data_IF_751200231972
#
_entry.id   IF_751200231972
#
_cell.length_a   1.000
_cell.length_b   1.000
_cell.length_c   1.000
_cell.angle_alpha   90.00
_cell.angle_beta   90.00
_cell.angle_gamma   90.00
#
_symmetry.space_group_name_H-M   'P 1'
#
loop_
_entity.id
_entity.type
_entity.pdbx_description
1 polymer ?
#
# COMPACT_ATOMS: atom_id res chain seq x y z
N UNK A 1 13.91 31.13 3.47
CA UNK A 1 14.21 29.53 2.84
C UNK A 1 13.85 29.83 1.21
N UNK A 2 14.56 28.83 0.21
CA UNK A 2 14.67 29.48 -1.08
C UNK A 2 13.46 28.33 -1.33
N UNK A 3 12.39 28.92 -2.34
CA UNK A 3 11.70 28.34 -2.85
C UNK A 3 11.61 27.26 -3.77
N UNK A 4 13.05 26.99 -4.03
CA UNK A 4 13.07 25.65 -4.98
C UNK A 4 13.79 24.53 -4.18
N UNK A 5 14.37 24.88 -2.45
CA UNK A 5 14.43 23.64 -1.94
C UNK A 5 13.41 23.47 -1.55
N UNK A 6 12.27 23.70 -1.06
CA UNK A 6 10.77 23.80 -0.24
C UNK A 6 10.33 22.80 -1.62
N UNK A 7 10.24 22.79 -2.84
CA UNK A 7 9.83 21.80 -3.96
C UNK A 7 10.80 21.15 -3.87
N UNK A 8 11.46 20.63 -3.80
CA UNK A 8 12.87 19.77 -3.70
C UNK A 8 12.26 18.83 -2.64
N UNK A 9 12.23 19.27 -1.36
CA UNK A 9 11.99 18.65 -0.35
C UNK A 9 10.76 17.75 -0.09
N UNK A 10 9.65 18.91 -0.44
CA UNK A 10 7.69 18.49 -1.03
C UNK A 10 8.07 16.91 -1.89
N UNK A 11 8.90 16.69 -2.91
CA UNK A 11 9.48 15.82 -4.33
C UNK A 11 9.65 14.86 -3.28
N UNK A 12 10.38 14.67 -2.17
CA UNK A 12 10.89 14.09 -1.30
C UNK A 12 10.40 13.17 -0.91
N UNK A 13 9.94 13.98 -0.01
CA UNK A 13 8.38 13.72 0.92
C UNK A 13 7.68 13.18 0.19
N UNK A 14 7.02 12.87 -0.56
CA UNK A 14 6.28 12.46 -1.93
C UNK A 14 6.37 10.72 -2.11
N UNK A 15 7.46 11.18 -2.85
CA UNK A 15 8.21 9.83 -3.22
C UNK A 15 8.50 9.13 -2.05
N UNK A 16 9.24 9.41 -0.68
CA UNK A 16 9.23 9.00 1.08
C UNK A 16 7.41 7.94 0.74
N UNK A 17 7.03 9.12 1.68
CA UNK A 17 5.63 8.36 1.60
C UNK A 17 4.93 7.17 0.62
N UNK A 18 5.08 7.39 -1.00
CA UNK A 18 5.11 6.24 -1.90
C UNK A 18 5.76 5.17 -1.63
N UNK A 19 6.57 5.42 -1.33
CA UNK A 19 7.75 3.90 -1.43
C UNK A 19 7.17 3.37 -0.26
N UNK A 20 6.98 4.11 1.27
CA UNK A 20 6.48 3.50 1.84
C UNK A 20 4.77 3.12 1.98
N UNK A 21 4.29 2.98 1.16
CA UNK A 21 2.64 3.23 0.69
C UNK A 21 3.05 1.55 -0.20
N UNK A 22 4.22 1.35 -0.64
CA UNK A 22 4.53 0.19 -1.76
C UNK A 22 4.77 -0.81 -0.70
N UNK A 23 5.71 -0.52 0.04
CA UNK A 23 6.37 -1.59 0.72
C UNK A 23 5.74 -2.15 2.29
N UNK A 24 4.60 -1.18 2.25
CA UNK A 24 3.65 -1.82 3.04
C UNK A 24 2.53 -2.85 2.82
N UNK A 25 2.11 -2.23 1.75
CA UNK A 25 1.43 -3.12 0.72
C UNK A 25 1.77 -4.33 0.00
N UNK A 26 3.21 -4.30 -0.09
CA UNK A 26 4.03 -6.27 -0.31
C UNK A 26 3.94 -6.79 0.92
N UNK A 27 4.32 -5.85 2.07
CA UNK A 27 4.22 -6.91 3.41
C UNK A 27 3.27 -7.25 3.99
N UNK A 28 2.11 -6.43 3.61
CA UNK A 28 0.81 -7.12 3.89
C UNK A 28 0.35 -8.55 3.33
N UNK A 29 0.87 -8.13 2.04
CA UNK A 29 0.48 -9.53 1.04
C UNK A 29 0.93 -10.66 1.58
N UNK A 30 2.37 -10.80 1.85
CA UNK A 30 3.18 -11.60 2.82
C UNK A 30 2.58 -12.00 4.18
N UNK A 31 1.82 -11.39 4.66
CA UNK A 31 1.53 -11.55 6.18
C UNK A 31 -0.37 -12.00 6.11
N UNK A 32 -0.73 -11.83 4.13
CA UNK A 32 -2.30 -12.34 4.00
C UNK A 32 -2.26 -13.89 3.90
N UNK A 33 -1.01 -14.56 3.71
CA UNK A 33 -1.46 -16.46 4.03
C UNK A 33 -1.43 -16.86 2.58
N UNK A 34 -1.11 -18.25 2.71
CA UNK A 34 -1.97 -18.84 1.38
C UNK A 34 -3.35 -19.05 1.87
N UNK A 35 -4.11 -18.82 1.05
CA UNK A 35 -5.62 -19.15 0.49
C UNK A 35 -5.90 -20.95 0.30
N UNK A 36 -5.75 -21.62 1.09
CA UNK A 36 -5.45 -22.95 0.27
C UNK A 36 -7.28 -23.55 0.67
N UNK A 37 -7.94 -24.03 -0.47
CA UNK A 37 -9.12 -25.14 -0.13
C UNK A 37 -8.50 -26.43 0.02
N UNK A 38 -9.22 -26.74 1.13
CA UNK A 38 -9.45 -27.75 1.64
C UNK A 38 -10.75 -28.63 1.40
N UNK A 39 -10.42 -29.32 0.12
CA UNK A 39 -11.37 -30.18 -0.67
C UNK A 39 -10.98 -32.00 -0.17
N UNK A 40 -12.65 -32.69 0.71
CA UNK A 40 -12.21 -33.91 0.96
C UNK A 40 -12.70 -34.60 -0.74
N UNK A 41 -11.87 -35.24 -1.75
CA UNK A 41 -12.05 -36.20 -2.58
C UNK A 41 -12.99 -37.33 -2.11
N UNK A 42 -14.63 -37.41 -2.52
CA UNK A 42 -15.57 -38.29 -2.51
C UNK A 42 -15.88 -38.68 -4.01
N UNK A 43 -15.68 -39.74 -4.04
CA UNK A 43 -16.12 -40.32 -5.72
C UNK A 43 -15.66 -40.60 -6.67
N UNK A 44 -14.45 -39.61 -6.55
CA UNK A 44 -13.52 -39.28 -8.22
C UNK A 44 -13.98 -37.28 -8.15
N UNK A 45 -15.07 -37.11 -7.32
CA UNK A 45 -15.21 -35.40 -7.46
C UNK A 45 -14.73 -34.60 -6.38
N UNK A 46 -13.98 -33.92 -6.66
CA UNK A 46 -12.87 -32.46 -5.67
C UNK A 46 -14.78 -31.90 -5.09
N UNK A 47 -14.79 -32.23 -3.73
CA UNK A 47 -15.52 -31.55 -3.36
C UNK A 47 -15.13 -30.42 -2.25
N UNK A 48 -14.61 -29.11 -2.58
CA UNK A 48 -14.16 -28.15 -1.76
C UNK A 48 -15.37 -28.00 -0.74
N UNK A 49 -14.94 -28.16 0.55
CA UNK A 49 -15.57 -28.27 1.97
C UNK A 49 -15.38 -26.89 2.52
N UNK A 50 -14.19 -26.48 2.99
CA UNK A 50 -13.51 -25.36 3.23
C UNK A 50 -12.54 -24.45 3.04
N UNK A 51 -12.82 -23.35 2.44
CA UNK A 51 -12.03 -22.43 2.39
C UNK A 51 -11.60 -21.75 3.52
N UNK A 52 -9.80 -21.71 3.79
CA UNK A 52 -9.15 -21.45 4.67
C UNK A 52 -7.48 -20.94 4.33
N UNK A 53 -7.56 -19.82 5.45
CA UNK A 53 -6.40 -19.24 5.07
C UNK A 53 -5.06 -19.80 6.39
N UNK A 54 -3.78 -20.25 5.42
CA UNK A 54 -3.17 -21.37 6.37
C UNK A 54 -1.23 -20.21 6.19
N UNK A 55 -1.11 -19.82 7.46
CA UNK A 55 0.12 -19.37 7.81
C UNK A 55 0.23 -17.81 7.83
N UNK A 56 -1.61 -17.34 7.60
CA UNK A 56 -1.89 -15.88 7.44
C UNK A 56 -1.71 -15.23 8.58
N UNK A 57 -1.34 -13.71 8.86
CA UNK A 57 -1.60 -13.31 10.42
C UNK A 57 -2.68 -11.85 9.58
N UNK A 58 -3.68 -12.42 9.95
CA UNK A 58 -5.01 -11.26 9.72
C UNK A 58 -4.55 -10.16 10.04
N UNK A 59 -4.64 -9.64 11.47
CA UNK A 59 -4.18 -8.64 12.17
C UNK A 59 -3.25 -7.84 12.17
N UNK A 60 -1.87 -8.77 11.11
CA UNK A 60 -0.89 -7.96 11.13
C UNK A 60 -1.35 -7.27 9.36
N UNK A 61 -1.65 -8.06 8.59
CA UNK A 61 -2.33 -8.05 7.16
C UNK A 61 -3.04 -6.55 7.06
N UNK A 62 -4.24 -6.10 8.21
CA UNK A 62 -4.90 -5.57 8.25
C UNK A 62 -4.44 -4.45 8.61
N UNK A 63 -3.22 -4.27 9.53
CA UNK A 63 -2.36 -3.00 10.12
C UNK A 63 -1.47 -2.61 9.10
N UNK A 64 -0.58 -3.45 8.33
CA UNK A 64 0.14 -3.14 6.90
C UNK A 64 -0.50 -2.62 6.06
N UNK A 65 -1.56 -3.09 5.43
CA UNK A 65 -2.58 -2.40 4.25
C UNK A 65 -3.18 -1.55 4.69
N UNK A 66 -3.99 -0.97 6.01
CA UNK A 66 -4.18 0.39 6.57
C UNK A 66 -3.51 1.09 6.57
N UNK A 67 -2.19 0.96 6.77
CA UNK A 67 -0.86 1.83 7.20
C UNK A 67 -0.55 2.16 5.58
N UNK A 68 -0.21 1.26 4.86
CA UNK A 68 -0.02 1.23 3.34
C UNK A 68 -1.04 2.00 2.89
N UNK A 69 -2.64 2.04 2.91
CA UNK A 69 -3.63 3.05 2.58
C UNK A 69 -3.56 4.59 2.88
N UNK A 70 -3.00 4.70 4.29
CA UNK A 70 -2.73 6.30 5.06
C UNK A 70 -1.21 6.39 4.32
N UNK A 71 -0.13 5.98 4.20
CA UNK A 71 0.81 5.91 3.40
C UNK A 71 0.48 6.70 1.55
N UNK A 72 -0.23 5.99 1.22
CA UNK A 72 -0.79 6.48 -0.22
C UNK A 72 -1.24 7.69 -0.11
N UNK A 73 -2.53 7.88 0.74
CA UNK A 73 -3.40 9.13 1.45
C UNK A 73 -2.59 10.40 1.45
N UNK A 74 -1.50 9.81 2.24
CA UNK A 74 -0.43 11.35 2.79
C UNK A 74 0.62 11.56 1.31
N UNK A 75 0.94 10.56 0.14
CA UNK A 75 1.70 10.63 -0.95
C UNK A 75 0.44 11.53 -1.94
N UNK A 76 -0.65 11.54 -1.72
CA UNK A 76 -1.53 12.03 -2.61
C UNK A 76 -1.50 13.60 -2.41
N UNK A 77 -1.93 13.68 -1.04
CA UNK A 77 -1.69 15.04 -0.65
C UNK A 77 -0.50 15.95 -0.68
N UNK A 78 0.37 15.20 -0.57
CA UNK A 78 1.87 16.16 -0.68
C UNK A 78 2.30 16.45 -2.31
N UNK A 79 1.81 15.25 -2.94
CA UNK A 79 1.83 15.53 -4.61
C UNK A 79 1.09 16.64 -4.90
N UNK A 80 -0.17 16.50 -4.52
CA UNK A 80 -0.69 17.74 -5.32
C UNK A 80 -0.28 19.71 -4.67
N UNK A 81 0.67 18.90 -3.25
CA UNK A 81 0.97 20.17 -2.94
C UNK A 81 2.35 20.79 -3.70
N UNK A 82 2.94 19.96 -4.03
CA UNK A 82 3.91 19.69 -4.69
C UNK A 82 4.04 20.09 -6.48
N UNK A 83 2.96 19.68 -6.99
CA UNK A 83 2.23 20.36 -8.31
C UNK A 83 1.80 22.02 -8.03
N UNK A 84 0.94 22.35 -7.19
CA UNK A 84 0.52 23.27 -6.85
C UNK A 84 1.76 24.65 -7.04
N UNK A 85 2.70 24.01 -6.24
CA UNK A 85 4.15 24.92 -6.09
C UNK A 85 4.61 24.79 -7.40
N UNK A 86 4.75 24.29 -7.98
CA UNK A 86 4.93 23.82 -9.58
C UNK A 86 4.37 24.92 -10.51
N UNK A 87 3.11 24.88 -10.41
CA UNK A 87 2.43 26.09 -11.25
C UNK A 87 2.20 27.55 -11.12
N UNK A 88 2.68 27.63 -9.52
CA UNK A 88 2.42 28.94 -8.83
C UNK A 88 3.87 29.52 -9.34
N UNK A 89 5.13 28.67 -8.95
CA UNK A 89 6.21 28.81 -10.14
C UNK A 89 6.41 29.21 -11.36
N UNK A 90 5.89 28.84 -12.63
CA UNK A 90 5.29 28.85 -13.51
C UNK A 90 4.98 30.06 -13.77
N UNK A 91 4.43 31.09 -13.11
CA UNK A 91 4.00 32.26 -13.45
C UNK A 91 4.27 33.60 -13.02
N UNK A 92 4.81 33.31 -12.32
CA UNK A 92 5.89 34.23 -12.04
C UNK A 92 7.28 34.74 -12.84
#
# INVERSE_FOLDING_TARGET
MNRKIIAVLMLVLTISFLLMGALYGKTAETQKGIEVSFGTMVDGEFVSNETGTLGGNQRKYEILQSSGKLFYGLSGVTGIGFVLSLVIRKKD
#
